data_IF_661998880188
#
_entry.id   IF_661998880188
#
_cell.length_a   1.000
_cell.length_b   1.000
_cell.length_c   1.000
_cell.angle_alpha   90.00
_cell.angle_beta   90.00
_cell.angle_gamma   90.00
#
_symmetry.space_group_name_H-M   'P 1'
#
loop_
_entity.id
_entity.type
_entity.pdbx_description
1 polymer ?
#
# COMPACT_ATOMS: atom_id res chain seq x y z
N UNK A 1 19.52 18.99 -37.40
CA UNK A 1 20.63 19.02 -36.22
C UNK A 1 20.50 20.33 -36.11
N UNK A 2 19.93 20.78 -35.18
CA UNK A 2 20.13 22.27 -34.36
C UNK A 2 20.39 22.37 -33.06
N UNK A 3 21.63 22.85 -32.48
CA UNK A 3 22.20 22.94 -31.19
C UNK A 3 21.38 22.33 -29.68
N UNK A 4 22.45 21.63 -29.28
CA UNK A 4 22.77 20.68 -28.21
C UNK A 4 23.74 22.16 -27.16
N UNK A 5 23.46 23.57 -27.43
CA UNK A 5 24.70 24.06 -27.17
C UNK A 5 24.34 25.15 -25.90
N UNK A 6 23.36 25.59 -25.48
CA UNK A 6 23.12 26.90 -25.02
C UNK A 6 21.91 26.51 -23.27
N UNK A 7 22.78 25.65 -23.07
CA UNK A 7 21.82 25.28 -21.49
C UNK A 7 23.02 25.25 -20.73
N UNK A 8 24.44 25.37 -21.03
CA UNK A 8 25.33 25.72 -19.69
C UNK A 8 25.82 27.20 -19.21
N UNK A 9 25.33 28.22 -19.96
CA UNK A 9 25.51 29.68 -19.38
C UNK A 9 24.17 30.75 -18.96
N UNK A 10 23.41 30.29 -18.58
CA UNK A 10 22.99 30.72 -18.18
C UNK A 10 22.67 30.48 -16.25
N UNK A 11 22.79 29.35 -15.67
CA UNK A 11 23.18 29.08 -13.98
C UNK A 11 24.42 29.84 -13.61
N UNK A 12 24.20 31.35 -13.84
CA UNK A 12 24.45 32.34 -12.53
C UNK A 12 23.75 31.99 -11.84
N UNK A 13 24.48 31.84 -10.32
CA UNK A 13 23.68 31.50 -9.13
C UNK A 13 22.85 32.37 -8.95
N UNK A 14 21.66 32.43 -9.04
CA UNK A 14 20.72 33.14 -8.60
C UNK A 14 20.41 31.71 -7.31
N UNK A 15 20.94 32.50 -5.82
CA UNK A 15 20.63 31.65 -4.67
C UNK A 15 19.74 31.93 -3.93
N UNK A 16 18.32 32.94 -4.74
CA UNK A 16 17.35 33.21 -4.37
C UNK A 16 16.75 31.82 -3.55
N UNK A 17 15.60 31.97 -2.58
CA UNK A 17 15.01 30.93 -1.95
C UNK A 17 14.46 30.45 -2.88
N UNK A 18 13.44 31.37 -4.09
CA UNK A 18 12.42 30.59 -5.28
C UNK A 18 12.94 29.80 -5.47
N UNK A 19 14.39 29.44 -5.81
CA UNK A 19 15.40 28.73 -6.85
C UNK A 19 14.86 27.75 -6.36
N UNK A 20 15.59 27.64 -4.95
CA UNK A 20 15.68 26.04 -4.22
C UNK A 20 14.41 25.65 -4.50
N UNK A 21 13.19 25.74 -4.56
CA UNK A 21 11.79 25.33 -4.74
C UNK A 21 11.87 24.52 -6.25
N UNK A 22 12.54 24.89 -6.98
CA UNK A 22 12.29 24.03 -8.45
C UNK A 22 12.07 25.28 -9.57
N UNK A 23 12.20 25.15 -10.89
CA UNK A 23 12.34 26.16 -12.15
C UNK A 23 10.92 25.78 -12.11
N UNK A 24 9.78 26.70 -12.28
CA UNK A 24 8.66 26.68 -12.75
C UNK A 24 8.91 26.41 -14.17
N UNK A 25 7.77 25.34 -14.89
CA UNK A 25 7.68 25.70 -16.02
C UNK A 25 6.34 25.18 -16.96
N UNK A 26 5.30 25.74 -18.02
CA UNK A 26 4.56 25.27 -18.09
C UNK A 26 3.89 24.10 -18.52
N UNK A 27 2.79 23.48 -17.92
CA UNK A 27 2.30 22.40 -17.94
C UNK A 27 2.26 21.57 -19.28
N UNK A 28 2.10 22.09 -20.28
CA UNK A 28 1.90 22.21 -21.69
C UNK A 28 3.89 21.43 -22.10
N UNK A 29 4.45 21.91 -21.43
CA UNK A 29 6.28 21.05 -21.68
C UNK A 29 6.27 19.89 -21.03
N UNK A 30 5.27 19.12 -19.64
CA UNK A 30 5.39 18.21 -19.53
C UNK A 30 4.82 16.93 -20.02
N UNK A 31 4.11 17.29 -21.39
CA UNK A 31 3.40 16.70 -22.68
C UNK A 31 4.89 16.02 -23.00
N UNK A 32 5.97 16.87 -23.62
CA UNK A 32 6.85 16.36 -24.47
C UNK A 32 7.73 15.31 -23.74
N UNK A 33 7.43 15.61 -22.65
CA UNK A 33 8.55 14.78 -21.51
C UNK A 33 8.03 13.42 -21.89
N UNK A 34 9.44 12.54 -22.10
CA UNK A 34 9.19 11.16 -22.27
C UNK A 34 8.33 10.22 -21.09
N UNK A 35 7.81 9.31 -21.54
CA UNK A 35 7.16 9.07 -20.71
C UNK A 35 7.81 8.28 -19.40
N UNK A 36 9.16 7.91 -19.56
CA UNK A 36 10.32 6.93 -18.37
C UNK A 36 10.79 8.53 -17.47
N UNK A 37 10.11 9.61 -17.55
CA UNK A 37 10.62 10.36 -17.12
C UNK A 37 9.41 11.46 -15.95
N UNK A 38 8.29 10.27 -16.83
CA UNK A 38 6.81 10.90 -16.29
C UNK A 38 7.28 10.49 -14.47
N UNK A 39 6.22 11.57 -13.18
CA UNK A 39 6.22 10.77 -12.11
C UNK A 39 5.45 9.09 -12.18
N UNK A 40 4.71 8.78 -12.79
CA UNK A 40 4.01 8.18 -12.56
C UNK A 40 4.81 6.29 -13.96
N UNK A 41 5.41 7.10 -13.88
CA UNK A 41 5.83 5.91 -14.67
C UNK A 41 6.56 4.62 -14.24
N UNK A 42 6.45 3.34 -14.69
CA UNK A 42 7.08 2.16 -13.62
C UNK A 42 7.98 1.50 -14.88
N UNK A 43 8.96 1.02 -14.65
CA UNK A 43 9.61 0.02 -15.61
C UNK A 43 9.00 -0.57 -15.64
N UNK A 44 9.35 -1.86 -16.81
CA UNK A 44 8.58 -3.32 -17.14
C UNK A 44 9.62 -4.17 -15.98
N UNK A 45 10.84 -3.95 -15.24
CA UNK A 45 11.24 -4.24 -14.23
C UNK A 45 10.32 -4.06 -12.82
N UNK A 46 9.93 -2.73 -12.14
CA UNK A 46 9.17 -2.46 -11.45
C UNK A 46 7.83 -2.96 -11.56
N UNK A 47 6.96 -2.96 -12.88
CA UNK A 47 6.04 -3.66 -12.81
C UNK A 47 6.35 -5.43 -12.59
N UNK A 48 6.87 -5.67 -12.88
CA UNK A 48 7.18 -7.54 -12.80
C UNK A 48 7.29 -7.86 -11.37
N UNK A 49 8.08 -7.04 -10.80
CA UNK A 49 8.31 -7.33 -8.75
C UNK A 49 7.11 -6.95 -8.39
N UNK A 50 6.52 -5.71 -9.19
CA UNK A 50 4.81 -5.51 -7.78
C UNK A 50 4.05 -5.95 -8.52
N UNK A 51 3.96 -7.24 -9.71
CA UNK A 51 2.83 -7.78 -9.75
C UNK A 51 3.48 -9.12 -8.97
N UNK A 52 4.67 -9.90 -8.86
CA UNK A 52 4.95 -10.61 -8.03
C UNK A 52 4.79 -10.63 -6.58
N UNK A 53 4.61 -9.62 -5.93
CA UNK A 53 4.54 -9.32 -4.75
C UNK A 53 3.10 -9.20 -4.51
N UNK A 54 2.42 -8.79 -5.67
CA UNK A 54 1.07 -8.76 -5.44
C UNK A 54 0.67 -9.95 -5.52
N UNK A 55 1.08 -11.07 -6.25
CA UNK A 55 0.48 -12.72 -5.87
C UNK A 55 1.10 -13.38 -4.72
N UNK A 56 1.33 -12.85 -3.99
CA UNK A 56 2.27 -13.18 -2.75
C UNK A 56 1.15 -12.78 -2.11
N UNK A 57 0.57 -11.60 -2.13
CA UNK A 57 -0.24 -10.78 -0.88
C UNK A 57 -1.52 -11.05 -1.42
N UNK A 58 -2.09 -12.01 -2.30
CA UNK A 58 -3.09 -12.19 -2.73
C UNK A 58 -3.38 -13.70 -2.36
N UNK A 59 -2.51 -14.23 -2.06
CA UNK A 59 -2.13 -15.87 -1.52
C UNK A 59 -2.73 -15.60 0.41
N UNK A 60 -1.22 -14.57 0.81
CA UNK A 60 -1.72 -14.44 2.17
C UNK A 60 -3.17 -13.68 2.58
N UNK A 61 -3.71 -13.12 1.79
CA UNK A 61 -5.47 -12.59 2.22
C UNK A 61 -5.90 -13.59 1.98
N UNK A 62 -5.78 -14.63 0.96
CA UNK A 62 -6.38 -15.81 0.47
C UNK A 62 -6.71 -16.68 2.22
N UNK A 63 -5.39 -16.97 2.75
CA UNK A 63 -5.45 -17.77 3.99
C UNK A 63 -5.57 -16.98 4.87
N UNK A 64 -5.54 -15.51 5.21
CA UNK A 64 -6.27 -15.03 6.44
C UNK A 64 -7.74 -14.94 6.34
N UNK A 65 -8.23 -15.01 5.10
CA UNK A 65 -9.80 -14.96 4.90
C UNK A 65 -10.28 -16.50 5.59
N UNK A 66 -9.34 -17.58 5.23
CA UNK A 66 -9.90 -18.88 5.51
C UNK A 66 -9.33 -19.36 6.86
N UNK A 67 -8.43 -18.56 7.17
CA UNK A 67 -8.17 -18.80 8.70
C UNK A 67 -9.02 -18.08 9.97
N UNK A 68 -9.94 -16.97 9.36
CA UNK A 68 -10.75 -16.15 9.92
C UNK A 68 -11.46 -16.80 9.80
N UNK A 69 -12.61 -17.87 9.05
CA UNK A 69 -13.52 -18.51 8.80
C UNK A 69 -13.19 -19.76 9.69
N UNK A 70 -12.55 -20.08 9.93
CA UNK A 70 -11.98 -21.35 10.54
C UNK A 70 -11.95 -21.39 12.25
N UNK A 71 -11.33 -20.13 12.97
CA UNK A 71 -10.04 -19.65 13.69
C UNK A 71 -11.23 -19.05 14.69
N UNK A 72 -11.97 -17.81 14.16
CA UNK A 72 -12.66 -16.78 14.96
C UNK A 72 -14.21 -17.00 14.81
N UNK A 73 -14.31 -16.78 15.85
CA UNK A 73 -16.09 -16.81 16.12
C UNK A 73 -16.85 -15.70 15.23
N UNK A 74 -18.53 -15.46 14.96
CA UNK A 74 -19.06 -14.68 13.78
C UNK A 74 -18.61 -13.01 14.30
N UNK A 75 -18.28 -12.89 15.47
CA UNK A 75 -18.48 -11.62 16.02
C UNK A 75 -16.38 -11.33 15.68
N UNK A 76 -15.89 -12.06 16.27
CA UNK A 76 -14.40 -11.33 15.63
C UNK A 76 -14.21 -11.38 14.28
N UNK A 77 -14.70 -12.15 13.57
CA UNK A 77 -14.62 -12.29 12.14
C UNK A 77 -15.44 -10.90 11.35
N UNK A 78 -16.19 -10.66 11.98
CA UNK A 78 -16.93 -9.46 11.63
C UNK A 78 -16.43 -7.96 12.29
N UNK A 79 -15.46 -7.65 13.21
CA UNK A 79 -14.70 -7.02 13.54
C UNK A 79 -13.46 -6.51 12.86
N UNK A 80 -13.14 -7.81 12.90
CA UNK A 80 -11.65 -8.27 11.74
C UNK A 80 -11.96 -7.76 10.02
N UNK A 81 -13.29 -7.82 9.31
CA UNK A 81 -13.54 -7.36 8.36
C UNK A 81 -13.96 -5.78 8.01
N UNK A 82 -14.67 -5.28 9.30
CA UNK A 82 -14.96 -4.07 9.44
C UNK A 82 -14.05 -3.26 9.31
N UNK A 83 -12.72 -3.40 10.45
CA UNK A 83 -11.94 -2.28 10.74
C UNK A 83 -10.84 -2.65 9.86
N UNK A 84 -10.08 -3.99 9.77
CA UNK A 84 -9.03 -3.98 8.44
C UNK A 84 -9.28 -4.20 7.14
N UNK A 85 -10.14 -5.22 7.21
CA UNK A 85 -10.86 -4.73 5.37
C UNK A 85 -11.76 -3.94 4.70
N UNK A 86 -12.50 -2.74 5.67
CA UNK A 86 -13.40 -2.29 5.47
C UNK A 86 -12.76 -0.44 6.15
N UNK A 87 -12.05 -0.76 6.50
CA UNK A 87 -10.96 0.34 6.95
C UNK A 87 -11.93 1.31 7.86
N UNK A 88 -12.96 1.14 8.85
CA UNK A 88 -13.63 1.50 9.54
C UNK A 88 -12.68 1.83 10.99
N UNK A 89 -12.87 3.34 10.98
CA UNK A 89 -12.32 3.20 12.96
C UNK A 89 -13.29 2.42 13.86
N UNK A 90 -12.36 2.59 15.18
CA UNK A 90 -12.95 1.56 15.83
C UNK A 90 -14.14 1.68 16.34
N UNK A 91 -14.78 2.42 16.12
CA UNK A 91 -16.13 3.07 16.86
C UNK A 91 -17.61 2.66 15.95
N UNK A 92 -16.99 2.96 14.56
CA UNK A 92 -17.94 2.72 13.33
C UNK A 92 -17.83 1.15 13.38
N UNK A 93 -16.41 0.42 13.71
CA UNK A 93 -16.64 -1.21 14.04
C UNK A 93 -17.49 -1.55 14.37
N UNK A 94 -17.26 -1.28 15.62
CA UNK A 94 -18.03 -1.91 16.87
C UNK A 94 -19.32 -1.53 16.55
N UNK A 95 -19.47 -0.49 16.28
CA UNK A 95 -21.15 -0.04 15.76
C UNK A 95 -21.59 -0.95 14.61
N UNK A 96 -21.60 -1.26 14.11
CA UNK A 96 -21.60 -1.96 12.64
C UNK A 96 -21.58 -3.90 12.97
N UNK A 97 -20.35 -3.99 13.96
CA UNK A 97 -20.87 -5.26 14.23
C UNK A 97 -21.55 -5.39 16.01
N UNK A 98 -22.30 -4.46 16.13
CA UNK A 98 -23.37 -4.24 16.86
C UNK A 98 -22.61 -4.59 18.50
N UNK A 99 -21.27 -4.12 18.54
CA UNK A 99 -20.74 -4.26 19.96
C UNK A 99 -20.52 -3.17 20.96
N UNK A 100 -19.97 -2.99 21.57
CA UNK A 100 -19.28 -1.81 22.17
C UNK A 100 -17.94 -1.63 22.08
N UNK A 101 -17.19 -0.70 21.55
CA UNK A 101 -15.56 -0.16 20.89
C UNK A 101 -14.56 -1.00 22.08
N UNK A 102 -15.03 -1.56 22.92
CA UNK A 102 -14.30 -1.78 24.21
C UNK A 102 -13.75 -3.77 23.76
N UNK A 103 -15.76 -4.09 23.81
CA UNK A 103 -15.44 -5.94 23.24
C UNK A 103 -14.84 -5.98 21.85
N UNK A 104 -15.23 -5.01 21.00
CA UNK A 104 -14.58 -4.95 19.35
C UNK A 104 -12.78 -5.09 19.60
N UNK A 105 -12.57 -4.31 20.50
CA UNK A 105 -11.02 -3.70 20.82
C UNK A 105 -10.69 -5.34 21.41
N UNK A 106 -11.00 -6.12 21.90
CA UNK A 106 -11.03 -7.19 22.47
C UNK A 106 -11.14 -8.55 21.62
N UNK A 107 -12.18 -8.58 20.88
CA UNK A 107 -12.55 -8.97 20.03
C UNK A 107 -11.61 -9.36 18.66
N UNK A 108 -10.99 -8.17 18.13
CA UNK A 108 -10.06 -7.86 17.37
C UNK A 108 -8.54 -8.26 17.63
N UNK A 109 -8.19 -8.15 19.21
CA UNK A 109 -6.83 -8.86 19.41
C UNK A 109 -6.89 -9.93 19.73
N UNK A 110 -7.56 -10.94 20.08
CA UNK A 110 -8.12 -12.14 20.31
C UNK A 110 -8.10 -12.83 18.90
N UNK A 111 -8.79 -12.31 17.80
CA UNK A 111 -8.78 -12.68 16.55
C UNK A 111 -7.35 -12.47 16.08
N UNK A 112 -6.63 -11.30 15.96
CA UNK A 112 -5.38 -11.07 15.62
C UNK A 112 -3.85 -12.85 16.35
N UNK A 113 -4.33 -12.67 17.39
CA UNK A 113 -3.59 -13.71 18.48
C UNK A 113 -3.61 -14.96 17.49
N UNK A 114 -4.72 -15.25 17.61
CA UNK A 114 -5.53 -16.76 16.88
C UNK A 114 -4.85 -16.76 15.24
N UNK A 115 -4.92 -15.93 14.88
CA UNK A 115 -4.37 -15.70 13.38
C UNK A 115 -2.59 -15.49 13.14
N UNK A 116 -2.14 -15.01 14.43
CA UNK A 116 -0.55 -14.60 14.32
C UNK A 116 0.02 -16.24 15.04
N UNK A 117 -0.52 -16.59 15.57
CA UNK A 117 0.03 -18.12 16.32
C UNK A 117 -0.33 -19.43 14.73
N UNK A 118 -1.68 -19.54 13.94
CA UNK A 118 -1.97 -19.95 13.68
C UNK A 118 -0.93 -19.77 12.12
N UNK A 119 -0.17 -18.57 11.64
CA UNK A 119 0.76 -18.22 11.06
C UNK A 119 2.04 -18.72 11.21
N UNK A 120 2.28 -18.43 12.73
CA UNK A 120 3.36 -19.39 12.77
C UNK A 120 3.67 -20.68 13.10
N UNK A 121 2.61 -21.59 12.62
CA UNK A 121 2.19 -22.81 12.64
C UNK A 121 3.07 -23.27 11.10
N UNK A 122 3.06 -22.48 10.32
CA UNK A 122 2.97 -22.97 8.99
C UNK A 122 4.56 -22.77 8.46
N UNK A 123 4.83 -23.40 7.69
CA UNK A 123 6.43 -23.64 6.66
C UNK A 123 6.67 -22.05 6.24
N UNK A 124 8.21 -21.56 6.59
CA UNK A 124 8.24 -20.43 5.86
C UNK A 124 7.89 -20.29 4.70
N UNK A 125 8.13 -20.83 3.28
CA UNK A 125 7.83 -20.99 2.25
C UNK A 125 6.43 -21.20 1.93
N UNK A 126 5.42 -21.05 2.73
CA UNK A 126 4.25 -21.05 2.99
C UNK A 126 3.06 -20.27 1.54
N UNK A 127 3.58 -19.04 1.56
CA UNK A 127 3.07 -18.48 0.60
C UNK A 127 4.43 -17.54 -0.50
N UNK A 128 4.94 -18.67 -1.17
CA UNK A 128 5.89 -18.37 -1.93
C UNK A 128 5.97 -19.06 -3.28
N UNK A 129 5.00 -20.30 -3.31
CA UNK A 129 4.89 -21.45 -4.03
C UNK A 129 3.42 -20.21 -5.00
N UNK A 130 3.40 -20.94 -6.35
CA UNK A 130 2.51 -20.71 -7.46
C UNK A 130 1.30 -20.57 -7.30
#
# INVERSE_FOLDING_TARGET
MKHAGDYEDALEKDESRGNRLGVPVAPERLRDLPASRAMWYESDEDLRERLAAGKVRERRLRWVRAALALLCTPREQACVRFYYFGGLDMRSAAARAGTSPATACRDLRSAVAKLREAARALPKDHFDGE
#
